data_IF_793751285855
#
_entry.id   IF_793751285855
#
_cell.length_a   1.000
_cell.length_b   1.000
_cell.length_c   1.000
_cell.angle_alpha   90.00
_cell.angle_beta   90.00
_cell.angle_gamma   90.00
#
_symmetry.space_group_name_H-M   'P 1'
#
loop_
_entity.id
_entity.type
_entity.pdbx_description
1 polymer ?
#
# COMPACT_ATOMS: atom_id res chain seq x y z
N UNK A 1 7.55 -25.02 -13.66
CA UNK A 1 8.25 -23.94 -12.66
C UNK A 1 7.00 -23.32 -12.09
N UNK A 2 7.22 -23.34 -10.60
CA UNK A 2 6.07 -22.24 -10.06
C UNK A 2 6.87 -21.11 -10.24
N UNK A 3 6.42 -20.19 -10.89
CA UNK A 3 6.69 -18.39 -11.01
C UNK A 3 6.26 -18.60 -9.72
N UNK A 4 8.05 -18.23 -8.90
CA UNK A 4 8.20 -16.92 -7.79
C UNK A 4 7.54 -15.83 -7.66
N UNK A 5 6.19 -15.87 -6.74
CA UNK A 5 5.77 -14.80 -6.90
C UNK A 5 6.16 -13.25 -6.52
N UNK A 6 6.26 -12.47 -7.53
CA UNK A 6 7.19 -11.07 -6.75
C UNK A 6 6.24 -10.88 -5.90
N UNK A 7 7.46 -9.88 -5.10
CA UNK A 7 6.98 -9.29 -3.56
C UNK A 7 6.47 -7.86 -3.72
N UNK A 8 5.68 -7.33 -3.44
CA UNK A 8 4.95 -6.03 -3.68
C UNK A 8 6.00 -5.25 -2.22
N UNK A 9 6.12 -3.93 -2.45
CA UNK A 9 6.69 -3.18 -1.09
C UNK A 9 5.76 -1.95 -1.56
N UNK A 10 5.23 -1.47 -0.12
CA UNK A 10 4.73 0.06 -0.04
C UNK A 10 5.47 0.69 0.69
N UNK A 11 6.20 1.98 0.17
CA UNK A 11 6.95 3.43 0.22
C UNK A 11 6.10 3.66 1.35
N UNK A 12 6.09 3.53 2.86
CA UNK A 12 5.37 4.16 3.99
C UNK A 12 6.17 5.18 4.62
N UNK A 13 5.18 6.64 4.42
CA UNK A 13 5.35 7.47 5.60
C UNK A 13 4.57 7.38 6.57
N UNK A 14 5.12 7.36 7.89
CA UNK A 14 4.40 7.98 8.94
C UNK A 14 4.51 9.58 9.46
N UNK A 15 2.87 9.87 9.87
CA UNK A 15 2.63 11.35 10.60
C UNK A 15 2.22 10.80 11.64
N UNK A 16 2.88 11.75 12.89
CA UNK A 16 2.27 11.28 14.34
C UNK A 16 1.47 13.27 14.82
N UNK A 17 0.76 13.18 15.25
CA UNK A 17 -0.20 14.72 15.20
C UNK A 17 0.12 15.05 16.51
N UNK A 18 -0.25 16.43 16.97
CA UNK A 18 0.76 17.21 18.08
C UNK A 18 -0.06 16.98 19.57
N UNK A 19 -1.43 15.51 19.03
CA UNK A 19 -1.50 15.11 20.52
C UNK A 19 -0.94 14.16 20.79
N UNK A 20 -0.11 13.43 19.61
CA UNK A 20 0.85 12.19 20.25
C UNK A 20 1.53 12.37 21.79
N UNK A 21 1.02 11.64 22.66
CA UNK A 21 1.10 11.95 23.57
C UNK A 21 2.24 11.48 24.87
N UNK A 22 3.15 11.20 23.67
CA UNK A 22 4.83 11.43 24.70
C UNK A 22 5.48 12.62 25.45
N UNK A 23 4.98 13.06 26.26
CA UNK A 23 5.73 13.84 27.15
C UNK A 23 6.33 15.20 26.47
N UNK A 24 6.51 15.52 25.22
CA UNK A 24 7.20 16.70 25.07
C UNK A 24 8.45 15.81 24.57
N UNK A 25 8.77 14.65 24.30
CA UNK A 25 9.47 13.61 23.95
C UNK A 25 9.85 13.00 22.43
N UNK A 26 9.95 14.13 21.86
CA UNK A 26 9.87 13.58 19.91
C UNK A 26 10.39 12.33 19.55
N UNK A 27 11.94 11.87 20.58
CA UNK A 27 12.33 10.79 20.41
C UNK A 27 11.95 9.29 20.71
N UNK A 28 10.78 9.53 21.51
CA UNK A 28 10.41 8.50 22.31
C UNK A 28 8.69 8.62 21.31
N UNK A 29 8.65 9.35 20.54
CA UNK A 29 7.35 9.28 19.32
C UNK A 29 8.23 8.68 18.01
N UNK A 30 9.30 9.41 17.93
CA UNK A 30 9.61 8.56 16.58
C UNK A 30 10.23 6.94 16.64
N UNK A 31 10.93 6.47 18.01
CA UNK A 31 11.48 5.31 18.53
C UNK A 31 9.86 3.97 18.45
N UNK A 32 8.82 5.00 18.79
CA UNK A 32 7.80 3.59 18.99
C UNK A 32 6.73 3.58 17.35
N UNK A 33 6.82 4.59 16.81
CA UNK A 33 6.10 4.87 15.07
C UNK A 33 7.04 3.84 14.28
N UNK A 34 8.66 4.22 14.50
CA UNK A 34 9.43 3.01 13.78
C UNK A 34 8.95 1.66 14.43
N UNK A 35 9.20 0.84 15.31
CA UNK A 35 8.61 0.02 16.13
C UNK A 35 7.13 -0.71 15.35
N UNK A 36 6.29 0.62 15.08
CA UNK A 36 5.04 0.40 14.98
C UNK A 36 5.13 -0.28 13.41
N UNK A 37 5.69 0.62 12.55
CA UNK A 37 5.88 0.41 11.00
C UNK A 37 6.84 -1.25 11.01
N UNK A 38 8.03 -1.88 12.05
CA UNK A 38 8.69 -3.00 11.77
C UNK A 38 7.67 -3.81 12.27
N UNK A 39 6.66 -3.75 12.91
CA UNK A 39 5.46 -5.03 13.24
C UNK A 39 4.46 -4.65 12.11
N UNK A 40 4.48 -3.61 11.24
CA UNK A 40 2.98 -3.98 10.39
C UNK A 40 4.30 -4.26 8.92
N UNK A 41 5.26 -4.46 8.41
CA UNK A 41 6.24 -4.62 8.02
C UNK A 41 5.94 -6.44 8.01
N UNK A 42 6.20 -7.02 9.61
CA UNK A 42 6.60 -8.31 9.71
C UNK A 42 4.97 -8.95 9.17
N UNK A 43 3.65 -8.86 9.31
CA UNK A 43 2.40 -8.52 9.11
C UNK A 43 2.21 -8.70 7.33
N UNK A 44 2.60 -8.03 6.76
CA UNK A 44 2.39 -7.61 5.29
C UNK A 44 3.35 -8.99 4.53
N UNK A 45 4.22 -9.20 5.28
CA UNK A 45 5.06 -10.19 4.91
C UNK A 45 4.68 -11.93 4.68
N UNK A 46 3.42 -11.78 5.38
CA UNK A 46 2.63 -12.73 5.72
C UNK A 46 1.90 -13.25 4.19
N UNK A 47 1.63 -12.19 3.69
CA UNK A 47 1.06 -12.09 1.85
C UNK A 47 2.30 -11.72 1.21
N UNK A 48 3.04 -11.96 1.05
CA UNK A 48 4.43 -11.87 0.38
C UNK A 48 3.63 -10.03 -0.06
N UNK A 49 4.14 -8.81 0.71
CA UNK A 49 4.83 -7.84 0.60
C UNK A 49 5.46 -7.12 1.88
N UNK A 50 5.49 -5.83 1.59
CA UNK A 50 6.57 -5.64 2.61
C UNK A 50 6.42 -3.91 2.90
N UNK A 51 6.39 -3.40 3.94
CA UNK A 51 6.09 -2.07 3.93
C UNK A 51 7.51 -1.63 4.58
N UNK A 52 8.19 -0.16 3.90
CA UNK A 52 9.14 0.34 3.85
C UNK A 52 9.23 1.65 4.40
N UNK A 53 9.40 1.93 5.54
CA UNK A 53 9.24 2.84 6.15
C UNK A 53 10.36 4.03 5.43
N UNK A 54 9.82 5.13 4.82
CA UNK A 54 10.69 6.40 4.03
C UNK A 54 10.62 7.42 5.10
N UNK A 55 9.89 7.65 5.87
CA UNK A 55 10.43 8.85 7.06
C UNK A 55 8.51 8.45 7.93
N UNK A 56 9.27 9.47 8.90
CA UNK A 56 8.56 10.19 10.17
C UNK A 56 8.26 11.70 10.11
N UNK A 57 7.06 11.84 9.93
CA UNK A 57 6.65 13.48 10.54
C UNK A 57 6.34 13.63 11.68
N UNK A 58 6.90 14.64 12.76
CA UNK A 58 5.91 14.77 13.85
C UNK A 58 5.46 16.30 13.86
N UNK A 59 4.02 16.47 14.05
CA UNK A 59 3.29 18.12 14.27
C UNK A 59 3.79 18.19 15.54
N UNK A 60 4.65 18.83 15.57
CA UNK A 60 5.41 19.49 16.78
C UNK A 60 5.31 20.83 16.94
N UNK A 61 4.45 21.75 16.37
CA UNK A 61 4.33 23.69 16.24
C UNK A 61 2.89 23.66 16.38
N UNK A 62 1.70 22.43 16.35
CA UNK A 62 0.66 22.76 15.91
C UNK A 62 0.13 21.32 14.97
N UNK A 63 -1.55 20.86 14.63
CA UNK A 63 -1.58 20.68 13.69
C UNK A 63 -2.03 21.21 12.50
N UNK A 64 -1.52 21.28 11.05
CA UNK A 64 -1.56 21.22 9.70
C UNK A 64 -3.18 21.35 9.52
N UNK A 65 -3.78 20.68 9.82
CA UNK A 65 -5.20 19.89 9.52
C UNK A 65 -5.97 20.06 10.93
N UNK A 66 -6.93 20.30 11.27
CA UNK A 66 -8.09 20.32 11.95
C UNK A 66 -8.11 18.61 12.00
N UNK A 67 -7.49 18.21 13.79
CA UNK A 67 -7.54 16.63 13.80
C UNK A 67 -8.95 16.69 15.08
N UNK A 68 -9.97 15.72 14.83
CA UNK A 68 -11.20 15.63 15.49
C UNK A 68 -11.69 14.37 15.78
N UNK A 69 -12.62 14.30 16.61
CA UNK A 69 -12.64 12.69 17.28
C UNK A 69 -13.49 12.15 16.13
N UNK A 70 -14.03 12.82 14.68
CA UNK A 70 -14.89 12.06 13.44
C UNK A 70 -13.77 11.94 12.89
N UNK A 71 -13.26 10.09 12.94
CA UNK A 71 -11.91 9.63 12.10
C UNK A 71 -12.56 9.99 9.97
N UNK A 72 -13.73 10.24 10.05
CA UNK A 72 -13.79 10.54 8.59
C UNK A 72 -13.45 11.96 8.20
N UNK A 73 -13.72 12.92 9.05
CA UNK A 73 -13.59 14.50 8.98
C UNK A 73 -11.78 14.56 8.70
N UNK A 74 -11.47 13.34 9.83
CA UNK A 74 -10.15 13.76 10.09
C UNK A 74 -9.35 13.17 9.01
N UNK A 75 -9.80 11.94 8.39
CA UNK A 75 -9.25 11.33 7.30
C UNK A 75 -9.00 11.65 6.24
N UNK A 76 -10.33 12.16 5.68
CA UNK A 76 -10.52 13.79 4.64
C UNK A 76 -9.56 14.76 4.64
N UNK A 77 -9.25 15.49 5.69
CA UNK A 77 -8.73 16.22 5.78
C UNK A 77 -7.11 16.05 5.81
N UNK A 78 -6.57 14.99 6.40
CA UNK A 78 -5.26 14.27 6.08
C UNK A 78 -5.18 13.93 4.78
N UNK A 79 -5.59 13.32 3.97
CA UNK A 79 -5.33 12.48 2.76
C UNK A 79 -5.42 14.10 1.75
N UNK A 80 -6.25 15.23 2.12
CA UNK A 80 -5.84 16.47 1.29
C UNK A 80 -4.38 16.95 1.67
N UNK A 81 -4.44 17.11 2.84
CA UNK A 81 -3.27 17.72 3.35
C UNK A 81 -1.74 16.29 2.41
N UNK A 82 -1.93 15.62 2.49
CA UNK A 82 -1.08 14.74 1.83
C UNK A 82 -0.80 15.06 0.11
N UNK A 83 -1.96 15.40 -0.25
CA UNK A 83 -1.35 15.60 -1.82
C UNK A 83 -1.34 16.92 -1.79
N UNK A 84 -1.39 17.73 -1.49
CA UNK A 84 -1.51 19.25 -1.36
C UNK A 84 0.10 19.76 -0.59
N UNK A 85 0.67 18.95 0.43
CA UNK A 85 1.71 19.36 1.23
C UNK A 85 3.05 18.28 1.45
N UNK A 86 2.50 16.60 1.39
CA UNK A 86 3.37 15.71 1.73
C UNK A 86 4.00 15.15 0.54
N UNK A 87 3.46 15.14 -0.48
CA UNK A 87 3.45 14.22 -1.66
C UNK A 87 4.17 15.16 -3.04
N UNK A 88 4.19 16.49 -2.72
CA UNK A 88 4.95 17.07 -3.59
C UNK A 88 6.67 17.44 -3.25
N UNK A 89 6.87 17.34 -1.80
CA UNK A 89 7.96 16.69 -1.62
C UNK A 89 8.71 15.76 -1.43
N UNK A 90 7.90 14.19 -1.43
CA UNK A 90 7.88 13.21 -1.30
C UNK A 90 7.02 12.36 -2.77
N UNK A 91 7.78 12.66 -3.91
CA UNK A 91 6.58 12.27 -4.81
C UNK A 91 6.66 10.26 -4.87
N UNK A 92 7.29 9.84 -4.78
CA UNK A 92 7.57 8.27 -4.74
C UNK A 92 6.90 7.49 -3.38
N UNK A 93 6.30 8.48 -2.57
CA UNK A 93 5.52 8.05 -1.45
C UNK A 93 4.00 7.36 -2.30
N UNK A 94 4.11 5.61 -1.80
CA UNK A 94 3.11 5.45 -1.86
C UNK A 94 1.98 5.33 -0.97
N UNK A 95 2.07 5.71 0.17
CA UNK A 95 0.80 5.78 1.37
C UNK A 95 1.20 6.46 2.66
N UNK A 96 0.60 6.96 3.25
CA UNK A 96 0.60 7.79 4.25
C UNK A 96 -0.23 7.64 5.31
N UNK A 97 -0.02 7.44 6.70
CA UNK A 97 -0.57 7.13 8.04
C UNK A 97 -0.37 8.14 8.69
N UNK A 98 -1.52 8.54 9.05
CA UNK A 98 -1.39 9.40 10.67
C UNK A 98 -2.08 8.80 11.91
N UNK A 99 -0.61 8.75 12.24
CA UNK A 99 -1.12 8.32 14.00
C UNK A 99 -1.73 9.33 15.03
N UNK A 100 -2.39 9.33 15.98
CA UNK A 100 -3.26 10.35 16.81
C UNK A 100 -3.05 9.95 17.78
N UNK A 101 -3.11 10.90 18.82
CA UNK A 101 -3.63 10.48 20.18
C UNK A 101 -4.82 11.27 20.69
N UNK A 102 -5.37 11.54 19.57
CA UNK A 102 -7.01 11.50 19.75
C UNK A 102 -7.90 10.38 20.11
N UNK A 103 -8.92 9.90 20.93
CA UNK A 103 -9.98 9.24 20.91
C UNK A 103 -10.94 9.11 20.14
N UNK A 104 -11.37 8.69 18.96
CA UNK A 104 -12.37 8.59 17.24
C UNK A 104 -13.65 8.20 18.50
N UNK A 105 -14.81 8.65 17.99
CA UNK A 105 -16.26 8.18 18.09
C UNK A 105 -16.38 7.14 18.26
N UNK A 106 -17.22 6.58 19.19
CA UNK A 106 -17.91 5.03 19.21
C UNK A 106 -16.74 4.10 19.06
N UNK A 107 -16.65 3.39 18.38
CA UNK A 107 -15.95 1.79 18.52
C UNK A 107 -14.17 2.23 17.18
N UNK A 108 -14.75 3.31 16.53
CA UNK A 108 -13.42 3.10 16.24
C UNK A 108 -12.18 3.70 16.02
N UNK A 109 -11.08 2.70 15.80
CA UNK A 109 -9.83 2.83 15.93
C UNK A 109 -8.46 3.49 14.55
N UNK A 110 -9.55 3.32 13.96
CA UNK A 110 -9.01 3.76 12.17
C UNK A 110 -9.54 3.60 11.49
N UNK A 111 -9.16 4.46 10.13
CA UNK A 111 -10.29 4.49 8.82
C UNK A 111 -9.27 5.17 7.86
N UNK A 112 -9.64 4.03 6.76
CA UNK A 112 -8.82 4.33 5.38
C UNK A 112 -10.32 4.19 4.31
N UNK A 113 -10.09 4.82 3.08
CA UNK A 113 -10.30 4.71 1.77
C UNK A 113 -10.74 3.16 1.74
N UNK A 114 -11.54 2.55 0.79
CA UNK A 114 -11.42 1.07 0.11
C UNK A 114 -10.73 1.08 -1.18
N UNK A 115 -9.94 0.55 -1.68
CA UNK A 115 -9.05 0.14 -3.44
C UNK A 115 -8.77 1.55 -3.67
N UNK A 116 -7.87 2.25 -2.70
CA UNK A 116 -6.47 3.69 -2.82
C UNK A 116 -5.50 3.59 -2.90
N UNK A 117 -4.87 2.54 -2.70
CA UNK A 117 -3.47 2.55 -2.63
C UNK A 117 -2.98 3.14 -4.01
N UNK A 118 -1.61 4.25 -3.72
CA UNK A 118 -1.03 4.40 -4.76
C UNK A 118 -1.42 5.90 -5.39
N UNK A 119 -3.04 5.87 -5.43
CA UNK A 119 -3.77 7.10 -5.28
C UNK A 119 -3.43 8.56 -4.70
N UNK A 120 -2.63 9.24 -5.77
CA UNK A 120 -2.56 10.90 -4.94
C UNK A 120 -3.74 11.40 -4.05
N UNK A 121 -4.44 11.33 -3.97
CA UNK A 121 -5.67 12.20 -3.23
C UNK A 121 -6.47 10.52 -2.28
N UNK A 122 -5.97 9.82 -2.22
CA UNK A 122 -6.46 8.82 -1.05
C UNK A 122 -5.95 7.64 -0.86
N UNK A 123 -4.76 7.49 -0.90
CA UNK A 123 -3.87 6.31 -0.44
C UNK A 123 -3.32 6.90 0.67
N UNK A 124 -3.88 6.30 1.91
CA UNK A 124 -3.73 6.55 3.37
C UNK A 124 -4.64 6.50 4.36
N UNK A 125 -4.53 6.88 5.47
CA UNK A 125 -5.55 6.28 6.74
C UNK A 125 -5.35 7.10 7.69
N UNK A 126 -6.30 7.33 9.02
CA UNK A 126 -5.82 8.12 10.48
C UNK A 126 -5.98 6.75 11.16
N UNK A 127 -5.12 6.19 12.19
CA UNK A 127 -5.02 5.47 12.93
C UNK A 127 -5.19 5.80 14.81
N UNK A 128 -5.86 5.81 15.63
CA UNK A 128 -5.45 6.12 16.65
C UNK A 128 -4.39 5.52 17.71
N UNK A 129 -3.70 5.77 18.58
CA UNK A 129 -2.67 5.33 19.18
C UNK A 129 -3.24 4.72 20.08
N UNK A 130 -4.15 3.66 20.58
CA UNK A 130 -4.91 3.05 21.57
C UNK A 130 -4.29 2.22 22.41
N UNK A 131 -3.24 1.92 22.31
CA UNK A 131 -2.59 1.07 22.83
C UNK A 131 -1.13 1.35 23.58
N UNK A 132 -0.86 0.61 24.81
CA UNK A 132 0.63 0.77 25.75
C UNK A 132 1.79 0.49 24.27
N UNK A 133 1.27 -0.83 23.51
CA UNK A 133 2.46 -1.14 22.89
C UNK A 133 2.04 -1.03 21.32
N UNK A 134 3.00 -0.84 20.55
CA UNK A 134 3.48 -0.25 19.06
C UNK A 134 2.45 -1.47 18.47
N UNK A 135 2.61 -2.66 18.92
CA UNK A 135 1.52 -3.74 17.99
C UNK A 135 0.00 -3.05 17.69
N UNK A 136 -0.48 -2.61 18.88
CA UNK A 136 -1.96 -1.60 19.04
C UNK A 136 -2.05 -0.96 17.55
N UNK A 137 -1.41 0.10 17.56
CA UNK A 137 -0.94 1.21 16.34
C UNK A 137 -0.99 -0.02 15.35
N UNK A 138 0.52 -0.55 15.26
CA UNK A 138 0.81 -1.55 14.00
C UNK A 138 -0.29 -2.12 13.40
N UNK A 139 -1.21 -3.05 14.25
CA UNK A 139 -1.95 -3.79 13.87
C UNK A 139 -4.12 -3.08 13.01
N UNK A 140 -3.44 -1.66 13.54
CA UNK A 140 -4.73 -0.98 13.41
C UNK A 140 -4.37 -0.19 11.79
N UNK A 141 -2.85 0.10 12.06
CA UNK A 141 -2.47 0.85 10.36
C UNK A 141 -2.16 -0.18 9.49
N UNK A 142 -1.96 -1.69 9.87
CA UNK A 142 -2.29 -2.63 8.94
C UNK A 142 -3.18 -2.70 8.31
N UNK A 143 -4.52 -3.02 9.29
CA UNK A 143 -5.91 -2.84 8.57
C UNK A 143 -6.13 -1.84 8.07
N UNK A 144 -5.82 -0.69 7.72
CA UNK A 144 -6.26 0.59 7.20
C UNK A 144 -5.40 0.43 6.05
N UNK A 145 -4.08 -0.02 5.99
CA UNK A 145 -3.61 0.01 4.72
C UNK A 145 -4.63 -1.30 3.92
N UNK A 146 -4.69 -2.65 4.39
CA UNK A 146 -5.58 -3.26 4.50
C UNK A 146 -6.69 -2.51 3.25
N UNK A 147 -7.24 -2.18 3.90
CA UNK A 147 -8.34 -1.32 3.39
C UNK A 147 -8.20 -0.72 1.75
N UNK A 148 -6.84 0.56 1.63
CA UNK A 148 -6.64 0.83 1.18
C UNK A 148 -6.10 -0.39 -0.54
N UNK A 149 -5.52 -1.52 0.30
CA UNK A 149 -4.96 -2.62 -0.93
C UNK A 149 -6.52 -3.33 -1.23
N UNK A 150 -7.46 -2.54 -0.67
CA UNK A 150 -8.83 -3.22 -1.32
C UNK A 150 -9.96 -4.49 -0.45
N UNK A 151 -8.97 -4.84 0.58
CA UNK A 151 -9.38 -6.12 1.36
C UNK A 151 -10.60 -5.55 2.32
N UNK A 152 -11.44 -6.45 2.02
CA UNK A 152 -13.24 -6.18 2.78
C UNK A 152 -13.33 -6.79 4.18
N UNK A 153 -13.25 -6.74 5.30
CA UNK A 153 -13.95 -7.13 6.55
C UNK A 153 -14.01 -8.59 6.86
N UNK A 154 -13.90 -9.37 7.25
CA UNK A 154 -13.38 -10.42 7.87
C UNK A 154 -14.93 -11.04 8.44
N UNK A 155 -16.06 -10.90 7.75
CA UNK A 155 -17.62 -11.34 8.27
C UNK A 155 -17.62 -12.41 8.31
N UNK A 156 -18.78 -12.91 9.33
CA UNK A 156 -19.01 -14.36 9.63
C UNK A 156 -20.47 -14.83 8.11
N UNK A 157 -20.18 -13.90 7.55
CA UNK A 157 -20.98 -14.31 6.33
C UNK A 157 -20.30 -15.09 4.96
N UNK A 158 -19.10 -14.34 4.85
CA UNK A 158 -17.68 -14.43 3.55
C UNK A 158 -17.34 -15.81 4.46
N UNK A 159 -16.93 -16.66 5.69
CA UNK A 159 -16.93 -17.62 5.70
C UNK A 159 -15.18 -17.46 5.77
N UNK A 160 -14.32 -16.42 5.71
CA UNK A 160 -13.21 -16.67 6.02
C UNK A 160 -12.22 -17.04 6.76
N UNK A 161 -11.18 -17.81 6.20
CA UNK A 161 -10.05 -18.93 6.94
C UNK A 161 -9.26 -17.54 7.60
N UNK A 162 -8.73 -18.41 9.15
CA UNK A 162 -7.83 -17.53 10.10
C UNK A 162 -7.21 -18.78 10.31
N UNK A 163 -5.74 -18.26 10.36
CA UNK A 163 -4.59 -19.01 10.93
C UNK A 163 -4.90 -19.25 12.46
N UNK A 164 -4.77 -17.72 12.65
CA UNK A 164 -4.84 -17.36 13.79
C UNK A 164 -5.98 -17.57 15.03
N UNK A 165 -5.70 -18.25 16.00
CA UNK A 165 -7.02 -17.87 16.80
C UNK A 165 -7.42 -16.91 17.91
N UNK A 166 -8.42 -16.09 17.75
CA UNK A 166 -9.26 -15.24 18.99
C UNK A 166 -7.86 -14.89 19.88
N UNK A 167 -7.18 -15.76 20.55
CA UNK A 167 -6.38 -15.71 21.37
C UNK A 167 -4.80 -14.85 21.16
N UNK A 168 -5.05 -15.27 19.71
CA UNK A 168 -3.55 -15.01 18.95
C UNK A 168 -3.60 -13.85 18.49
N UNK A 169 -4.62 -13.04 18.68
CA UNK A 169 -5.07 -11.88 17.67
C UNK A 169 -6.37 -12.01 16.64
N UNK A 170 -6.29 -12.57 16.47
CA UNK A 170 -7.48 -13.11 15.03
C UNK A 170 -6.90 -12.81 13.70
N UNK A 171 -7.50 -12.18 12.98
CA UNK A 171 -7.14 -11.84 11.32
C UNK A 171 -7.57 -9.90 11.51
N UNK A 172 -6.13 -9.95 10.77
CA UNK A 172 -5.98 -8.22 10.56
C UNK A 172 -7.48 -7.54 10.14
N UNK A 173 -7.94 -8.21 9.37
CA UNK A 173 -9.30 -7.63 8.87
C UNK A 173 -10.60 -8.04 9.30
N UNK A 174 -10.20 -8.75 10.59
CA UNK A 174 -11.81 -8.40 11.94
C UNK A 174 -12.47 -7.31 11.98
N UNK A 175 -13.58 -6.96 11.76
CA UNK A 175 -14.07 -5.77 11.74
C UNK A 175 -14.26 -4.57 13.41
N UNK A 176 -13.96 -5.95 14.42
CA UNK A 176 -14.07 -5.52 15.60
C UNK A 176 -12.33 -5.17 15.72
N UNK A 177 -11.97 -4.15 16.87
CA UNK A 177 -10.66 -3.64 17.22
C UNK A 177 -10.69 -5.14 18.54
N UNK A 178 -9.61 -5.56 18.75
CA UNK A 178 -9.49 -6.88 19.44
C UNK A 178 -7.85 -6.42 19.99
N UNK A 179 -7.00 -7.75 20.32
CA UNK A 179 -6.32 -8.20 20.61
C UNK A 179 -5.18 -7.56 19.29
N UNK A 180 -4.07 -7.27 18.98
CA UNK A 180 -3.47 -6.69 17.76
C UNK A 180 -2.94 -8.51 17.34
N UNK A 181 -3.35 -8.10 15.64
CA UNK A 181 -3.30 -9.33 14.79
C UNK A 181 -2.40 -9.45 14.08
N UNK A 182 -1.70 -10.25 13.67
CA UNK A 182 -0.25 -10.21 13.30
C UNK A 182 -0.42 -11.46 11.62
N UNK A 183 -1.71 -11.42 11.50
CA UNK A 183 -1.92 -12.51 9.84
C UNK A 183 -3.59 -11.95 9.37
N UNK A 184 -3.32 -12.01 7.84
CA UNK A 184 -4.24 -11.97 7.15
C UNK A 184 -5.13 -13.22 6.99
N UNK A 185 -6.67 -13.29 6.52
CA UNK A 185 -7.42 -14.30 5.80
C UNK A 185 -7.45 -14.58 4.76
N UNK A 186 -7.36 -16.25 4.78
CA UNK A 186 -7.81 -16.63 3.36
C UNK A 186 -8.78 -15.35 2.35
N UNK A 187 -9.82 -14.31 2.87
CA UNK A 187 -10.41 -13.23 2.31
C UNK A 187 -9.53 -12.65 1.72
N UNK A 188 -8.84 -11.83 3.13
CA UNK A 188 -8.21 -10.77 2.79
C UNK A 188 -6.67 -10.59 1.53
N UNK A 189 -6.19 -12.06 1.44
CA UNK A 189 -5.32 -12.46 0.31
C UNK A 189 -6.36 -12.94 -1.11
N UNK A 190 -7.83 -13.02 -1.64
CA UNK A 190 -8.54 -13.01 -2.43
C UNK A 190 -8.95 -11.59 -2.68
N UNK A 191 -9.05 -10.61 -1.75
CA UNK A 191 -9.75 -9.01 -2.06
C UNK A 191 -8.49 -8.76 -2.53
N UNK A 192 -7.18 -8.58 -2.16
CA UNK A 192 -6.12 -7.99 -3.07
C UNK A 192 -5.69 -8.76 -3.84
N UNK A 193 -5.63 -9.65 -4.50
CA UNK A 193 -5.51 -10.32 -5.55
C UNK A 193 -6.37 -9.90 -6.66
N UNK A 194 -7.62 -9.78 -6.19
CA UNK A 194 -8.58 -8.91 -7.31
C UNK A 194 -8.61 -7.37 -7.09
N UNK A 195 -8.51 -6.82 -6.33
CA UNK A 195 -7.58 -5.22 -6.35
C UNK A 195 -6.62 -4.84 -7.10
N UNK A 196 -5.52 -5.95 -7.18
CA UNK A 196 -4.57 -5.88 -7.80
C UNK A 196 -4.47 -5.88 -9.68
N UNK A 197 -5.52 -6.94 -10.05
CA UNK A 197 -5.77 -6.96 -10.94
C UNK A 197 -6.87 -5.86 -11.61
N UNK A 198 -7.46 -5.07 -10.80
CA UNK A 198 -8.29 -3.96 -11.13
C UNK A 198 -7.03 -2.69 -11.10
N UNK A 199 -5.92 -2.83 -11.23
CA UNK A 199 -5.21 -1.47 -11.11
C UNK A 199 -4.94 -0.74 -10.07
N UNK A 200 -5.31 -1.29 -8.57
CA UNK A 200 -5.04 -0.69 -7.56
C UNK A 200 -3.41 -1.41 -7.32
N UNK A 201 -2.84 -0.28 -6.72
CA UNK A 201 -1.20 -0.86 -6.56
C UNK A 201 -0.11 -1.30 -7.28
N UNK A 202 -0.57 0.00 -8.56
CA UNK A 202 0.29 -0.29 -9.41
C UNK A 202 1.85 0.58 -8.91
N UNK A 203 1.90 1.16 -7.96
CA UNK A 203 3.29 1.71 -7.47
C UNK A 203 3.87 0.78 -6.93
N UNK A 204 3.26 -0.76 -6.19
CA UNK A 204 3.95 -1.28 -5.22
C UNK A 204 4.79 -2.29 -6.02
N UNK A 205 5.75 -1.98 -6.86
CA UNK A 205 6.35 -3.09 -8.10
C UNK A 205 7.66 -2.64 -8.32
N UNK A 206 8.31 -1.01 -7.72
CA UNK A 206 9.44 -0.75 -7.67
C UNK A 206 9.79 -1.36 -6.36
N UNK A 207 11.16 -1.61 -6.19
CA UNK A 207 12.12 -2.04 -4.71
C UNK A 207 12.04 0.00 -4.43
N UNK A 208 11.91 -0.13 -3.01
CA UNK A 208 12.20 1.16 -2.06
C UNK A 208 13.70 1.38 -2.62
N UNK A 209 14.09 2.61 -2.72
CA UNK A 209 14.90 3.46 -2.73
C UNK A 209 16.26 3.10 -1.39
N UNK A 210 16.58 2.27 -1.25
CA UNK A 210 17.47 1.24 0.16
C UNK A 210 18.16 2.75 0.91
N UNK A 211 18.70 3.74 -0.04
CA UNK A 211 19.85 4.60 0.62
C UNK A 211 18.51 5.83 1.65
N UNK A 212 16.77 5.85 1.17
CA UNK A 212 16.53 6.62 1.34
C UNK A 212 15.36 6.20 2.69
N UNK A 213 15.35 4.47 3.07
CA UNK A 213 15.09 4.31 4.01
C UNK A 213 15.58 4.60 5.25
N UNK A 214 13.91 4.96 6.51
CA UNK A 214 14.19 5.80 7.68
C UNK A 214 14.79 4.42 8.68
N UNK A 215 15.93 5.28 9.57
CA UNK A 215 16.92 4.76 10.52
C UNK A 215 18.22 3.91 10.43
N UNK A 216 18.27 4.35 8.84
CA UNK A 216 20.11 3.88 8.01
C UNK A 216 19.92 2.23 8.26
N UNK A 217 21.34 1.73 7.46
CA UNK A 217 21.10 0.61 7.16
C UNK A 217 20.93 -0.45 8.37
N UNK A 218 20.62 -1.61 8.22
CA UNK A 218 20.44 -2.67 9.48
C UNK A 218 20.24 -4.03 8.99
N UNK A 219 21.39 -4.43 8.89
CA UNK A 219 21.65 -6.41 8.99
C UNK A 219 20.32 -7.04 8.97
N UNK A 220 19.72 -7.49 8.39
CA UNK A 220 18.42 -8.74 8.25
C UNK A 220 17.07 -8.06 8.35
N UNK A 221 17.39 -6.83 7.62
CA UNK A 221 15.85 -6.26 7.30
C UNK A 221 15.15 -6.57 6.21
N UNK A 222 15.76 -7.34 5.20
CA UNK A 222 15.54 -7.76 3.91
C UNK A 222 15.85 -6.99 2.92
N UNK A 223 16.46 -5.56 2.89
CA UNK A 223 16.86 -4.41 1.91
C UNK A 223 18.47 -4.65 1.92
N UNK A 224 19.14 -4.39 0.78
CA UNK A 224 20.33 -4.19 0.51
C UNK A 224 20.91 -3.23 0.54
N UNK A 225 21.37 -2.62 1.56
CA UNK A 225 21.75 -1.06 1.85
C UNK A 225 23.35 -1.06 2.04
N UNK A 226 23.68 0.10 2.01
CA UNK A 226 25.08 0.78 2.14
C UNK A 226 25.84 -0.16 3.40
N UNK A 227 26.88 -0.72 2.69
CA UNK A 227 27.67 -1.70 3.50
C UNK A 227 27.39 -3.26 3.57
N UNK A 228 26.04 -3.42 3.23
CA UNK A 228 26.23 -4.98 3.10
C UNK A 228 26.16 -5.47 1.80
N UNK A 229 26.30 -6.49 1.66
CA UNK A 229 26.92 -7.34 -0.18
C UNK A 229 25.23 -8.05 0.05
N UNK A 230 24.31 -8.57 1.24
CA UNK A 230 23.02 -9.17 0.77
C UNK A 230 22.66 -9.30 2.09
N UNK A 231 21.42 -9.41 1.65
CA UNK A 231 20.21 -9.36 3.11
C UNK A 231 18.81 -10.05 2.98
N UNK A 232 19.47 -11.69 3.54
CA UNK A 232 18.19 -12.71 3.11
C UNK A 232 17.18 -12.14 4.45
N UNK A 233 16.95 -11.56 4.86
CA UNK A 233 16.10 -10.82 6.18
C UNK A 233 16.83 -11.66 7.77
N UNK A 234 15.91 -11.69 8.91
CA UNK A 234 17.05 -12.61 10.06
C UNK A 234 17.49 -14.01 9.93
N UNK A 235 18.42 -14.40 10.70
CA UNK A 235 18.98 -15.86 10.60
C UNK A 235 17.58 -16.94 10.98
N UNK A 236 16.71 -16.64 11.79
CA UNK A 236 15.66 -17.60 11.45
C UNK A 236 14.50 -17.26 10.18
N UNK A 237 14.88 -16.18 9.58
CA UNK A 237 14.14 -16.05 8.40
C UNK A 237 14.86 -16.95 7.47
N UNK A 238 16.02 -16.56 7.36
CA UNK A 238 16.65 -15.98 5.67
C UNK A 238 17.16 -17.88 5.13
N UNK A 239 16.78 -18.13 4.41
CA UNK A 239 16.93 -20.03 3.62
C UNK A 239 17.88 -20.05 2.43
N UNK A 240 18.28 -18.52 2.19
CA UNK A 240 19.58 -18.07 1.23
C UNK A 240 20.91 -19.14 1.40
N UNK A 241 21.18 -19.64 0.88
CA UNK A 241 22.53 -20.30 0.94
C UNK A 241 23.88 -19.75 0.24
N UNK A 242 23.21 -18.67 -0.14
CA UNK A 242 24.17 -17.22 -0.74
C UNK A 242 24.55 -16.61 0.17
N UNK A 243 23.67 -16.08 1.46
CA UNK A 243 24.23 -15.01 2.38
C UNK A 243 24.61 -15.22 3.76
N UNK A 244 24.91 -14.45 4.44
CA UNK A 244 24.96 -14.88 5.79
C UNK A 244 24.46 -14.22 6.59
N UNK A 245 23.23 -14.44 6.76
CA UNK A 245 22.32 -13.68 7.42
C UNK A 245 22.78 -13.27 8.78
N UNK A 246 24.00 -13.18 9.43
CA UNK A 246 24.34 -12.26 10.41
C UNK A 246 25.10 -11.26 10.61
N UNK A 247 26.10 -11.47 9.01
CA UNK A 247 26.57 -10.25 9.11
C UNK A 247 26.23 -9.41 7.52
N UNK A 248 25.27 -9.97 7.10
CA UNK A 248 24.87 -9.81 5.61
C UNK A 248 26.17 -9.73 4.57
N UNK A 249 26.69 -10.65 4.26
CA UNK A 249 27.76 -10.73 3.54
C UNK A 249 27.79 -12.20 2.46
N UNK A 250 28.18 -11.85 1.60
CA UNK A 250 27.88 -13.00 0.02
C UNK A 250 28.82 -14.09 0.89
N UNK A 251 28.30 -15.42 0.51
CA UNK A 251 29.52 -16.38 0.53
C UNK A 251 30.48 -16.78 -0.30
N UNK A 252 31.41 -17.26 -0.49
CA UNK A 252 32.12 -17.80 -1.35
C UNK A 252 31.81 -18.07 -2.53
N UNK A 253 32.11 -17.54 -3.85
CA UNK A 253 31.71 -17.17 -5.25
C UNK A 253 30.22 -16.93 -5.67
N UNK A 254 29.39 -16.34 -4.04
CA UNK A 254 28.03 -15.74 -4.54
C UNK A 254 28.22 -14.51 -5.04
N UNK A 255 27.45 -14.33 -6.45
CA UNK A 255 27.17 -12.60 -7.00
C UNK A 255 25.58 -12.23 -6.69
N UNK A 256 24.80 -12.65 -6.25
CA UNK A 256 23.90 -12.41 -5.16
C UNK A 256 23.40 -13.22 -4.71
N UNK A 257 22.36 -13.08 -3.70
CA UNK A 257 21.51 -14.07 -2.79
C UNK A 257 20.53 -13.92 -3.21
N UNK A 258 19.30 -13.25 -3.41
CA UNK A 258 17.60 -12.63 -3.40
C UNK A 258 17.48 -12.24 -4.57
N UNK A 259 16.10 -12.30 -4.60
CA UNK A 259 15.38 -11.55 -6.01
C UNK A 259 15.63 -12.93 -7.54
N UNK A 260 14.54 -12.35 -7.93
CA UNK A 260 13.88 -12.63 -9.72
C UNK A 260 15.06 -12.95 -10.42
N UNK A 261 15.88 -11.88 -10.29
CA UNK A 261 17.02 -12.47 -11.36
C UNK A 261 18.55 -13.47 -10.58
N UNK A 262 18.26 -13.96 -9.55
CA UNK A 262 19.10 -14.51 -8.86
C UNK A 262 18.85 -15.81 -8.83
N UNK A 263 19.50 -17.25 -9.32
CA UNK A 263 19.32 -18.46 -9.88
C UNK A 263 20.97 -18.97 -9.34
N UNK A 264 21.16 -20.16 -8.22
CA UNK A 264 22.28 -20.55 -7.71
C UNK A 264 23.37 -19.64 -7.39
N UNK A 265 22.97 -18.80 -6.42
CA UNK A 265 24.05 -17.61 -6.18
C UNK A 265 24.45 -16.47 -6.97
N UNK A 266 24.23 -17.23 -8.32
CA UNK A 266 24.51 -16.22 -9.52
C UNK A 266 23.01 -15.39 -10.33
N UNK A 267 23.58 -14.19 -10.84
CA UNK A 267 23.20 -13.15 -11.90
C UNK A 267 22.53 -14.34 -12.77
N UNK A 268 22.00 -14.39 -13.32
CA UNK A 268 20.92 -14.56 -14.53
C UNK A 268 21.13 -13.70 -16.03
N UNK A 269 20.92 -14.16 -17.11
CA UNK A 269 21.97 -13.81 -17.72
C UNK A 269 20.63 -12.22 -18.47
N UNK A 270 20.88 -11.07 -18.95
CA UNK A 270 20.07 -10.17 -19.44
C UNK A 270 19.46 -10.39 -20.56
N UNK A 271 18.01 -10.51 -20.40
CA UNK A 271 16.65 -10.80 -21.07
C UNK A 271 16.03 -12.13 -20.64
N UNK A 272 16.50 -12.58 -19.60
CA UNK A 272 15.89 -13.60 -18.54
C UNK A 272 14.52 -13.09 -18.11
N UNK A 273 13.21 -13.72 -18.84
CA UNK A 273 11.71 -13.19 -18.28
C UNK A 273 11.91 -13.41 -16.63
N UNK A 274 11.75 -12.06 -15.93
CA UNK A 274 11.81 -12.07 -14.25
C UNK A 274 10.34 -11.71 -13.79
N UNK A 275 9.16 -10.92 -14.49
CA UNK A 275 7.76 -10.55 -14.30
C UNK A 275 7.37 -10.97 -15.94
N UNK A 276 6.14 -12.08 -15.57
CA UNK A 276 5.17 -11.72 -17.05
C UNK A 276 3.66 -10.72 -17.15
N UNK A 277 3.69 -10.36 -17.76
CA UNK A 277 2.45 -9.55 -18.19
C UNK A 277 1.41 -10.41 -17.28
N UNK A 278 0.63 -8.86 -16.85
CA UNK A 278 -1.11 -9.40 -15.73
C UNK A 278 -2.31 -9.03 -17.03
N UNK A 279 -1.80 -8.54 -18.15
CA UNK A 279 -2.98 -8.56 -19.40
C UNK A 279 -2.37 -7.47 -20.14
N UNK A 280 -3.61 -7.05 -21.25
CA UNK A 280 -3.38 -5.71 -22.31
C UNK A 280 -3.00 -4.83 -21.77
N UNK A 281 -3.03 -4.71 -20.58
CA UNK A 281 -2.58 -3.02 -20.02
C UNK A 281 -0.55 -3.39 -19.82
N UNK A 282 -0.34 -4.38 -19.40
CA UNK A 282 0.87 -4.41 -18.81
C UNK A 282 2.00 -5.07 -19.71
N UNK A 283 2.88 -4.79 -19.29
CA UNK A 283 4.55 -5.54 -19.95
C UNK A 283 5.40 -5.88 -19.43
N UNK A 284 5.87 -7.08 -20.07
CA UNK A 284 6.96 -8.43 -19.31
C UNK A 284 8.02 -7.44 -18.84
N UNK A 285 9.19 -8.22 -17.89
CA UNK A 285 10.16 -7.40 -17.59
C UNK A 285 11.09 -8.42 -17.49
N UNK A 286 12.21 -8.42 -17.56
CA UNK A 286 13.45 -8.98 -18.14
C UNK A 286 14.40 -8.36 -16.97
N UNK A 287 15.51 -10.04 -16.75
CA UNK A 287 16.61 -9.70 -15.99
C UNK A 287 17.53 -8.70 -16.54
N UNK A 288 18.71 -7.67 -16.22
CA UNK A 288 19.25 -6.66 -16.24
C UNK A 288 20.86 -7.55 -16.90
N UNK A 289 20.80 -8.50 -15.75
CA UNK A 289 22.19 -9.28 -16.04
C UNK A 289 22.97 -8.74 -15.27
N UNK A 290 23.20 -7.67 -14.35
CA UNK A 290 23.86 -6.80 -13.84
C UNK A 290 22.67 -6.47 -12.24
N UNK A 291 21.93 -6.76 -12.02
CA UNK A 291 20.86 -6.57 -10.56
C UNK A 291 20.06 -8.06 -10.25
N UNK A 292 20.60 -8.32 -9.11
CA UNK A 292 19.55 -9.54 -8.83
C UNK A 292 18.18 -9.18 -8.74
N UNK A 293 17.89 -8.27 -8.34
CA UNK A 293 16.27 -7.72 -8.90
C UNK A 293 15.38 -7.50 -9.96
N UNK A 294 14.39 -8.09 -10.34
CA UNK A 294 13.51 -7.15 -11.76
C UNK A 294 13.43 -6.03 -11.75
N UNK A 295 13.83 -5.45 -13.18
CA UNK A 295 13.42 -4.06 -13.18
C UNK A 295 12.18 -3.27 -12.66
N UNK A 296 11.88 -2.56 -12.37
CA UNK A 296 10.84 -1.67 -11.78
C UNK A 296 9.49 -2.14 -12.90
N UNK A 297 8.25 -2.32 -13.15
CA UNK A 297 7.01 -2.46 -13.17
C UNK A 297 7.14 -1.52 -14.17
N UNK A 298 6.86 -1.51 -15.69
CA UNK A 298 6.58 -0.53 -16.41
C UNK A 298 4.71 -1.39 -17.47
N UNK A 299 4.07 -0.53 -17.52
CA UNK A 299 2.77 -0.70 -18.00
C UNK A 299 2.76 0.08 -19.24
N UNK A 300 1.63 -0.01 -20.28
CA UNK A 300 0.88 0.23 -20.86
C UNK A 300 0.87 1.56 -21.08
N UNK A 301 0.74 2.65 -22.06
CA UNK A 301 0.21 4.17 -21.74
C UNK A 301 -0.68 4.27 -21.42
N UNK A 302 -0.87 5.32 -19.99
CA UNK A 302 -2.44 5.41 -19.73
C UNK A 302 -3.28 6.00 -21.06
N UNK A 303 -4.36 5.48 -21.02
CA UNK A 303 -6.04 6.43 -22.09
C UNK A 303 -5.28 5.03 -23.14
N UNK A 304 -4.61 4.35 -23.56
CA UNK A 304 -4.16 3.09 -24.70
C UNK A 304 -5.70 2.39 -24.78
N UNK A 305 -6.64 1.85 -25.82
CA UNK A 305 -7.68 1.25 -25.79
C UNK A 305 -7.25 -0.33 -25.59
N UNK A 306 -8.09 -0.89 -24.33
CA UNK A 306 -7.55 -2.09 -24.26
C UNK A 306 -9.11 -3.75 -24.41
N UNK A 307 -9.57 -4.72 -24.30
CA UNK A 307 -10.25 -5.60 -24.77
C UNK A 307 -10.98 -4.88 -25.52
N UNK A 308 -10.37 -5.01 -26.92
CA UNK A 308 -10.99 -4.56 -28.03
C UNK A 308 -11.83 -3.30 -27.80
N UNK A 309 -11.57 -2.38 -27.16
CA UNK A 309 -11.96 -0.79 -27.27
C UNK A 309 -13.46 -0.79 -26.51
N UNK A 310 -13.34 -1.53 -25.38
CA UNK A 310 -14.14 -1.81 -24.66
C UNK A 310 -14.01 -1.38 -23.24
N UNK A 311 -12.49 -0.82 -23.05
CA UNK A 311 -11.90 0.12 -21.87
C UNK A 311 -10.34 0.70 -22.50
N UNK A 312 -9.81 1.71 -21.34
CA UNK A 312 -8.87 1.73 -21.56
C UNK A 312 -7.39 1.75 -20.64
N UNK A 313 -6.58 1.85 -20.93
CA UNK A 313 -5.48 1.40 -19.75
C UNK A 313 -5.03 2.49 -18.74
N UNK A 314 -4.94 2.18 -17.65
CA UNK A 314 -4.82 3.12 -16.44
C UNK A 314 -3.99 2.46 -15.49
N UNK A 315 -2.71 3.13 -15.50
CA UNK A 315 -1.95 1.95 -14.19
C UNK A 315 -1.89 0.50 -14.67
N UNK A 316 -1.34 0.33 -16.01
CA UNK A 316 -1.11 -0.92 -15.79
C UNK A 316 -2.58 -1.65 -16.01
N UNK A 317 -3.77 -1.50 -15.76
CA UNK A 317 -5.13 -2.26 -15.19
C UNK A 317 -5.72 -1.33 -16.71
N UNK A 318 -6.84 -2.41 -17.24
CA UNK A 318 -7.54 -2.45 -18.16
C UNK A 318 -8.76 -1.92 -17.37
N UNK A 319 -9.25 -0.68 -17.06
CA UNK A 319 -10.82 0.04 -16.88
C UNK A 319 -11.85 0.15 -17.70
N UNK A 320 -13.26 -0.86 -17.45
CA UNK A 320 -14.43 -0.42 -18.10
C UNK A 320 -15.28 0.41 -17.22
N UNK A 321 -16.08 1.22 -17.86
CA UNK A 321 -17.21 1.32 -17.25
C UNK A 321 -18.05 0.18 -16.97
N UNK A 322 -18.24 -0.73 -17.47
CA UNK A 322 -19.44 -1.63 -16.64
C UNK A 322 -18.29 -1.98 -15.60
N UNK A 323 -17.31 -2.59 -15.21
CA UNK A 323 -16.11 -3.02 -13.96
C UNK A 323 -16.65 -1.29 -12.98
N UNK A 324 -16.71 -0.19 -13.68
CA UNK A 324 -16.61 0.64 -12.36
C UNK A 324 -18.52 0.63 -12.14
N UNK A 325 -18.61 -0.19 -12.66
CA UNK A 325 -20.46 0.22 -12.01
C UNK A 325 -21.00 -1.25 -11.12
N UNK A 326 -19.88 -2.09 -11.59
CA UNK A 326 -20.11 -3.12 -11.00
C UNK A 326 -19.39 -3.35 -10.02
N UNK A 327 -17.88 -2.24 -9.19
CA UNK A 327 -17.61 -2.09 -8.23
C UNK A 327 -18.23 -1.22 -7.03
N UNK A 328 -18.99 -0.25 -7.52
CA UNK A 328 -19.82 0.89 -7.16
C UNK A 328 -20.96 0.30 -6.45
N UNK A 329 -21.83 -0.67 -7.33
CA UNK A 329 -22.93 -0.83 -6.97
C UNK A 329 -22.77 -2.14 -6.81
N UNK A 330 -22.65 -2.99 -6.71
CA UNK A 330 -22.53 -4.66 -7.05
C UNK A 330 -22.79 -5.55 -8.04
N UNK A 331 -22.66 -6.78 -8.14
CA UNK A 331 -23.02 -7.66 -9.41
C UNK A 331 -24.42 -7.48 -9.76
N UNK A 332 -24.14 -7.64 -11.82
CA UNK A 332 -25.52 -7.50 -12.17
C UNK A 332 -25.28 -6.19 -12.75
N UNK A 333 -24.72 -4.80 -12.22
CA UNK A 333 -24.81 -3.53 -12.67
C UNK A 333 -23.86 -3.50 -13.99
N UNK A 334 -25.09 -2.43 -14.88
CA UNK A 334 -24.60 -2.51 -16.01
C UNK A 334 -24.81 -0.62 -15.83
N UNK A 335 -23.38 -0.26 -17.08
CA UNK A 335 -23.20 0.89 -17.73
C UNK A 335 -25.21 1.80 -17.98
N UNK A 336 -25.35 3.02 -17.70
CA UNK A 336 -26.45 3.80 -18.34
C UNK A 336 -26.48 3.77 -19.69
N UNK A 337 -27.84 4.23 -20.07
CA UNK A 337 -28.08 4.49 -22.02
C UNK A 337 -27.12 6.01 -21.94
N UNK A 338 -26.21 6.18 -23.03
CA UNK A 338 -25.56 7.59 -23.51
C UNK A 338 -26.54 8.71 -23.38
N UNK A 339 -27.65 8.66 -23.54
CA UNK A 339 -28.74 9.87 -23.31
C UNK A 339 -28.62 10.47 -21.52
N UNK A 340 -27.69 9.14 -20.39
CA UNK A 340 -28.11 9.95 -19.28
C UNK A 340 -26.97 10.79 -19.14
N UNK A 341 -25.72 10.31 -19.62
CA UNK A 341 -24.71 11.12 -20.04
C UNK A 341 -24.58 12.87 -20.41
N UNK A 342 -25.52 12.73 -21.61
CA UNK A 342 -25.48 13.58 -22.29
C UNK A 342 -26.45 14.91 -21.48
N UNK A 343 -27.48 14.22 -20.92
CA UNK A 343 -28.51 15.03 -20.43
C UNK A 343 -28.05 15.23 -19.07
N UNK A 344 -27.39 14.82 -18.01
CA UNK A 344 -26.88 15.02 -16.88
C UNK A 344 -25.49 15.79 -16.67
N UNK A 345 -24.87 15.12 -17.69
CA UNK A 345 -23.70 15.49 -16.83
C UNK A 345 -23.00 16.92 -17.59
N UNK A 346 -24.08 17.49 -18.44
CA UNK A 346 -24.16 18.85 -18.88
C UNK A 346 -24.82 20.48 -17.84
N UNK A 347 -25.27 19.19 -16.92
CA UNK A 347 -26.09 20.51 -16.21
C UNK A 347 -25.04 21.20 -15.07
N UNK A 348 -23.75 20.53 -14.97
CA UNK A 348 -22.99 21.50 -14.21
C UNK A 348 -23.27 21.59 -12.43
N UNK A 349 -23.79 20.47 -12.33
CA UNK A 349 -24.26 20.69 -10.71
C UNK A 349 -23.88 19.22 -10.25
N UNK A 350 -24.12 18.60 -8.71
CA UNK A 350 -23.64 17.99 -8.05
C UNK A 350 -23.71 16.31 -8.54
N UNK A 351 -25.03 16.34 -9.40
CA UNK A 351 -25.35 15.25 -9.71
C UNK A 351 -24.73 14.34 -11.30
N UNK A 352 -23.95 15.71 -11.84
CA UNK A 352 -23.43 15.66 -13.64
C UNK A 352 -23.08 16.97 -13.37
N UNK A 353 -21.07 16.56 -13.74
CA UNK A 353 -20.02 17.71 -13.99
C UNK A 353 -18.65 17.10 -14.68
N UNK A 354 -18.16 17.70 -15.22
CA UNK A 354 -16.93 17.38 -15.45
C UNK A 354 -15.58 17.69 -14.51
N UNK A 355 -16.06 17.67 -12.76
CA UNK A 355 -15.42 18.01 -12.07
C UNK A 355 -15.33 19.28 -11.47
N UNK A 356 -14.50 19.80 -11.15
CA UNK A 356 -14.51 21.24 -10.25
C UNK A 356 -13.57 22.22 -10.63
N UNK A 357 -13.77 23.33 -10.78
CA UNK A 357 -12.41 24.23 -11.09
C UNK A 357 -11.95 24.67 -9.58
N UNK A 358 -10.99 26.00 -9.94
CA UNK A 358 -10.00 26.25 -8.55
C UNK A 358 -11.11 26.81 -7.62
N UNK A 359 -12.19 27.24 -7.87
CA UNK A 359 -13.07 28.33 -6.69
C UNK A 359 -14.05 26.40 -6.55
N UNK A 360 -14.15 25.17 -6.09
CA UNK A 360 -14.85 24.03 -5.95
C UNK A 360 -16.06 24.40 -6.67
N UNK A 361 -16.20 25.01 -8.05
CA UNK A 361 -17.61 24.85 -8.87
C UNK A 361 -17.51 24.03 -9.79
N UNK A 362 -18.62 23.49 -9.67
CA UNK A 362 -18.96 22.27 -10.76
C UNK A 362 -18.98 22.90 -11.99
N UNK A 363 -18.26 22.29 -13.02
CA UNK A 363 -18.20 22.24 -14.32
C UNK A 363 -19.10 21.59 -15.10
N UNK A 364 -19.85 21.71 -16.30
CA UNK A 364 -20.78 21.43 -16.92
C UNK A 364 -19.96 20.51 -17.98
N UNK A 365 -19.95 19.38 -18.21
CA UNK A 365 -19.32 18.74 -19.22
C UNK A 365 -19.29 19.39 -21.08
N UNK A 366 -18.81 19.40 -21.70
CA UNK A 366 -19.23 20.16 -23.42
C UNK A 366 -19.60 19.02 -23.94
N UNK A 367 -20.70 19.13 -24.64
CA UNK A 367 -21.44 18.57 -25.64
C UNK A 367 -20.91 17.52 -26.81
N UNK A 368 -21.32 16.44 -26.56
CA UNK A 368 -20.54 14.92 -27.21
C UNK A 368 -20.67 15.24 -28.55
#
# INVERSE_FOLDING_TARGET
MESRAETKYVELIMVADNMEKYESNRQAVLDRLQEAANIADSIYKTINMRVALMGIEVWTSGNPIDVTAVASETMYRFLDWRRDNLLPDNPDNDNAQLITGITFQGSTVGMAPLSSMCSSGRSGGVDEDHGIHAAAVASTMAHEMGHNLGMNHDTSDRGCACSASYQEGGCVMEPAAGWPAAVFSSCSSTDLQNALLKGVGACLYNLPDPDQLYGGPVCGNGYLEEGEDCDCGTVDECTSPCCDPSTCTLHENATCAIGLCCEGCQLVSAGTLCRDDLGDCDLPEYCTGTSPHCPPNVFIQDGYDCLYEEGYCFNGACLTHEAQCKETWGEGKKVAEDVCYSLINTKGDVYGNCGKDENDQYIPCSEM
#
